data_IF_936041595644
#
_entry.id   IF_936041595644
#
_cell.length_a   1.000
_cell.length_b   1.000
_cell.length_c   1.000
_cell.angle_alpha   90.00
_cell.angle_beta   90.00
_cell.angle_gamma   90.00
#
_symmetry.space_group_name_H-M   'P 1'
#
loop_
_entity.id
_entity.type
_entity.pdbx_description
1 polymer ?
#
# COMPACT_ATOMS: atom_id res chain seq x y z
N UNK A 1 -5.34 13.81 18.54
CA UNK A 1 -4.93 14.93 17.59
C UNK A 1 -5.81 14.98 16.61
N UNK A 2 -5.79 15.75 15.54
CA UNK A 2 -6.04 16.07 14.09
C UNK A 2 -4.97 15.98 13.14
N UNK A 3 -5.61 14.66 12.21
CA UNK A 3 -4.37 14.59 11.33
C UNK A 3 -5.45 14.56 10.25
N UNK A 4 -4.51 14.81 8.68
CA UNK A 4 -4.96 14.83 7.33
C UNK A 4 -3.87 14.17 6.59
N UNK A 5 -4.55 13.35 5.80
CA UNK A 5 -4.05 12.69 5.20
C UNK A 5 -4.15 12.21 3.56
N UNK A 6 -2.64 12.81 2.61
CA UNK A 6 -3.74 12.82 1.08
C UNK A 6 -2.87 11.70 0.73
N UNK A 7 -3.79 10.56 -0.07
CA UNK A 7 -2.78 9.31 -0.37
C UNK A 7 -3.37 9.48 -2.21
N UNK A 8 -2.32 9.47 -2.55
CA UNK A 8 -2.82 8.72 -4.88
C UNK A 8 -3.05 7.58 -4.62
N UNK A 9 -2.10 6.37 -4.02
CA UNK A 9 -2.54 5.58 -4.54
C UNK A 9 -3.41 4.78 -3.25
N UNK A 10 -4.14 5.20 -2.29
CA UNK A 10 -4.75 4.49 -1.86
C UNK A 10 -4.44 3.26 -1.15
N UNK A 11 -3.27 3.24 -1.14
CA UNK A 11 -2.11 2.06 -0.33
C UNK A 11 -1.75 2.13 1.32
N UNK A 12 -2.14 3.72 1.58
CA UNK A 12 -2.02 4.64 3.04
C UNK A 12 -2.83 4.25 3.94
N UNK A 13 -4.45 3.79 3.28
CA UNK A 13 -5.62 3.58 4.00
C UNK A 13 -5.55 2.74 5.28
N UNK A 14 -4.37 1.80 5.09
CA UNK A 14 -4.53 0.91 6.44
C UNK A 14 -3.66 1.25 7.78
N UNK A 15 -2.92 2.34 7.34
CA UNK A 15 -2.36 3.06 8.53
C UNK A 15 -2.74 4.20 8.78
N UNK A 16 -3.79 4.53 7.94
CA UNK A 16 -5.10 5.59 8.25
C UNK A 16 -6.28 5.12 9.21
N UNK A 17 -6.57 3.77 8.78
CA UNK A 17 -7.17 3.43 9.74
C UNK A 17 -6.56 2.73 10.92
N UNK A 18 -5.57 3.01 10.79
CA UNK A 18 -4.61 2.11 12.51
C UNK A 18 -4.88 3.44 13.10
N UNK A 19 -4.01 4.47 12.92
CA UNK A 19 -4.30 5.69 13.85
C UNK A 19 -5.93 5.89 14.41
N UNK A 20 -7.00 5.47 13.46
CA UNK A 20 -8.25 6.32 13.55
C UNK A 20 -8.50 4.73 14.71
N UNK A 21 -8.33 3.83 14.52
CA UNK A 21 -8.48 2.78 15.68
C UNK A 21 -7.83 2.98 17.09
N UNK A 22 -7.12 3.57 16.87
CA UNK A 22 -6.02 3.98 18.16
C UNK A 22 -6.54 5.12 18.52
N UNK A 23 -7.89 5.97 18.27
CA UNK A 23 -8.53 7.06 18.85
C UNK A 23 -7.95 8.85 18.34
N UNK A 24 -7.46 8.65 17.09
CA UNK A 24 -6.88 9.53 16.13
C UNK A 24 -8.36 10.20 15.21
N UNK A 25 -8.28 11.52 15.22
CA UNK A 25 -9.21 12.18 14.49
C UNK A 25 -8.49 12.37 13.31
N UNK A 26 -8.70 11.01 12.21
CA UNK A 26 -8.07 11.11 10.64
C UNK A 26 -8.69 11.74 9.91
N UNK A 27 -8.87 12.59 9.04
CA UNK A 27 -8.76 12.97 7.82
C UNK A 27 -8.39 12.46 6.73
N UNK A 28 -8.59 11.22 5.43
CA UNK A 28 -8.05 10.91 4.99
C UNK A 28 -9.01 11.13 3.41
N UNK A 29 -7.87 11.32 2.20
CA UNK A 29 -8.28 11.50 1.19
C UNK A 29 -7.18 10.47 0.17
N UNK A 30 -8.28 10.20 -0.75
CA UNK A 30 -7.39 9.25 -2.04
C UNK A 30 -8.10 8.98 -2.69
N UNK A 31 -7.64 8.41 -4.18
CA UNK A 31 -8.13 7.74 -5.16
C UNK A 31 -9.13 6.57 -5.39
N UNK A 32 -9.65 6.21 -4.12
CA UNK A 32 -10.47 5.05 -4.12
C UNK A 32 -11.52 5.69 -2.43
N UNK A 33 -11.70 7.22 -2.42
CA UNK A 33 -12.77 7.52 -1.77
C UNK A 33 -12.91 7.11 0.10
N UNK A 34 -11.77 6.25 1.06
CA UNK A 34 -12.05 5.81 2.10
C UNK A 34 -12.09 7.19 2.70
N UNK A 35 -13.36 6.90 3.83
CA UNK A 35 -12.91 8.04 4.80
C UNK A 35 -12.89 6.29 6.35
N UNK A 36 -11.93 6.87 7.46
CA UNK A 36 -11.59 6.25 8.07
C UNK A 36 -12.31 6.28 9.56
N UNK A 37 -13.68 7.36 9.28
CA UNK A 37 -14.28 7.41 10.61
C UNK A 37 -15.45 6.34 10.73
N UNK A 38 -16.02 5.69 9.90
CA UNK A 38 -16.70 4.84 10.40
C UNK A 38 -16.46 3.39 9.23
N UNK A 39 -15.98 2.05 10.14
CA UNK A 39 -15.73 1.26 9.30
C UNK A 39 -16.78 0.69 8.41
N UNK A 40 -18.40 0.45 9.11
CA UNK A 40 -19.02 0.54 7.98
C UNK A 40 -19.15 1.52 6.79
N UNK A 41 -18.99 2.91 6.85
CA UNK A 41 -19.15 3.55 5.97
C UNK A 41 -17.49 3.70 5.04
N UNK A 42 -16.93 1.99 4.94
CA UNK A 42 -16.41 2.15 3.76
C UNK A 42 -16.30 2.44 2.61
N UNK A 43 -16.56 3.75 1.69
CA UNK A 43 -17.58 4.11 0.71
C UNK A 43 -16.84 3.71 -0.38
N UNK A 44 -17.96 2.70 -1.09
CA UNK A 44 -17.74 3.06 -2.62
C UNK A 44 -19.17 3.73 -2.77
N UNK A 45 -19.58 4.96 -1.04
CA UNK A 45 -19.81 6.22 -2.24
C UNK A 45 -19.06 6.67 -2.97
N UNK A 46 -19.41 6.97 -3.97
CA UNK A 46 -19.15 7.75 -5.22
C UNK A 46 -18.91 9.16 -4.45
N UNK A 47 -17.65 9.86 -4.50
CA UNK A 47 -17.41 11.34 -3.87
C UNK A 47 -18.21 11.27 -4.76
N UNK A 48 -19.08 12.86 -3.90
CA UNK A 48 -20.04 13.72 -4.34
C UNK A 48 -20.11 14.32 -5.75
N UNK A 49 -19.19 14.13 -6.42
CA UNK A 49 -18.61 13.79 -7.81
C UNK A 49 -20.13 13.35 -8.51
N UNK A 50 -20.05 11.82 -8.20
CA UNK A 50 -20.86 10.98 -9.08
C UNK A 50 -22.70 11.50 -8.90
N UNK A 51 -22.87 12.57 -7.75
CA UNK A 51 -23.93 13.03 -7.39
C UNK A 51 -24.54 14.30 -8.25
N UNK A 52 -23.47 14.78 -8.59
CA UNK A 52 -23.71 16.21 -9.22
C UNK A 52 -23.50 17.47 -8.54
N UNK A 53 -23.12 17.68 -7.63
CA UNK A 53 -22.44 18.61 -6.72
C UNK A 53 -20.86 18.30 -6.77
N UNK A 54 -20.31 18.88 -7.32
CA UNK A 54 -18.99 18.88 -6.90
C UNK A 54 -18.44 20.13 -6.11
N UNK A 55 -18.55 20.44 -4.82
CA UNK A 55 -17.38 20.96 -3.98
C UNK A 55 -15.98 21.43 -4.72
N UNK A 56 -15.88 22.44 -4.32
CA UNK A 56 -14.48 22.78 -5.22
C UNK A 56 -13.43 22.00 -4.42
N UNK A 57 -12.52 21.80 -5.12
CA UNK A 57 -11.27 20.64 -4.57
C UNK A 57 -10.72 21.46 -3.52
N UNK A 58 -11.13 22.58 -3.09
CA UNK A 58 -10.16 23.32 -2.09
C UNK A 58 -11.20 22.70 -1.18
N UNK A 59 -12.68 23.17 -0.54
CA UNK A 59 -13.88 22.63 0.08
C UNK A 59 -13.35 21.36 0.60
N UNK A 60 -13.32 20.76 -0.25
CA UNK A 60 -12.90 18.95 0.15
C UNK A 60 -11.35 19.10 0.84
N UNK A 61 -10.84 20.00 0.49
CA UNK A 61 -9.20 20.03 1.23
C UNK A 61 -9.08 20.52 2.29
N UNK A 62 -10.14 21.33 2.42
CA UNK A 62 -10.28 22.14 3.78
C UNK A 62 -10.00 21.46 5.18
N UNK A 63 -10.53 20.49 5.80
CA UNK A 63 -10.45 19.53 6.91
C UNK A 63 -8.92 18.88 6.88
N UNK A 64 -8.27 18.52 6.28
CA UNK A 64 -6.88 18.02 5.33
C UNK A 64 -6.24 19.25 6.01
N UNK A 65 -6.30 20.59 5.44
CA UNK A 65 -5.25 21.51 5.27
C UNK A 65 -5.39 22.56 6.69
N UNK A 66 -6.67 22.02 7.24
CA UNK A 66 -6.74 22.58 8.90
C UNK A 66 -6.19 21.54 10.06
N UNK A 67 -5.69 20.49 9.66
CA UNK A 67 -4.99 19.53 10.42
C UNK A 67 -3.71 19.70 11.13
N UNK A 68 -3.63 19.18 12.61
CA UNK A 68 -2.56 19.49 13.43
C UNK A 68 -1.19 18.83 12.64
N UNK A 69 -1.69 17.39 11.88
CA UNK A 69 -0.40 17.01 11.47
C UNK A 69 -1.07 16.64 9.83
N UNK A 70 -0.23 16.81 8.66
CA UNK A 70 -0.05 16.48 7.00
C UNK A 70 0.76 15.22 7.17
N UNK A 71 -0.25 14.66 6.55
CA UNK A 71 0.91 13.28 5.66
C UNK A 71 0.17 13.06 4.13
N UNK A 72 1.17 13.24 3.57
CA UNK A 72 1.16 13.05 2.19
C UNK A 72 1.98 11.74 1.57
N UNK A 73 0.83 10.82 1.11
CA UNK A 73 1.37 9.57 0.76
C UNK A 73 1.40 9.34 -0.67
N UNK A 74 2.60 8.99 -1.54
CA UNK A 74 3.14 8.66 -2.57
C UNK A 74 2.90 10.26 -3.79
N UNK A 75 2.40 9.92 -4.92
CA UNK A 75 2.04 11.29 -5.88
C UNK A 75 0.62 11.85 -5.84
N UNK A 76 0.21 12.26 -4.94
CA UNK A 76 -1.15 13.18 -4.55
C UNK A 76 -1.08 14.22 -4.99
N UNK A 77 -0.26 15.03 -4.72
CA UNK A 77 0.00 16.30 -5.06
C UNK A 77 -0.27 16.61 -6.43
N UNK A 78 0.15 15.56 -7.49
CA UNK A 78 -0.18 15.76 -8.91
C UNK A 78 -1.56 15.57 -9.25
N UNK A 79 -2.64 14.66 -8.66
CA UNK A 79 -3.47 14.91 -8.92
C UNK A 79 -4.41 15.64 -8.41
N UNK A 80 -4.43 16.43 -7.16
CA UNK A 80 -5.55 17.43 -6.57
C UNK A 80 -4.46 18.45 -7.48
N UNK A 81 -3.36 18.16 -8.24
CA UNK A 81 -2.86 19.91 -8.55
C UNK A 81 -3.88 19.67 -10.22
N UNK A 82 -3.61 18.57 -10.79
CA UNK A 82 -4.54 18.18 -12.24
C UNK A 82 -5.95 18.95 -11.98
N UNK A 83 -6.52 18.34 -11.43
CA UNK A 83 -8.27 18.81 -11.17
C UNK A 83 -8.25 19.61 -10.56
N UNK A 84 -7.25 20.55 -9.67
CA UNK A 84 -7.18 22.84 -9.74
C UNK A 84 -7.59 22.90 -11.00
N UNK A 85 -6.11 22.71 -11.82
CA UNK A 85 -6.34 23.54 -12.91
C UNK A 85 -7.03 22.79 -14.16
N UNK A 86 -8.06 22.21 -13.71
CA UNK A 86 -9.02 21.93 -14.70
C UNK A 86 -8.54 20.82 -16.08
N UNK A 87 -7.11 20.59 -15.74
CA UNK A 87 -6.60 18.98 -16.54
C UNK A 87 -7.43 17.65 -15.91
N UNK A 88 -8.79 17.69 -16.86
CA UNK A 88 -9.34 15.71 -16.56
C UNK A 88 -8.55 15.51 -17.75
N UNK A 89 -8.47 13.98 -16.92
CA UNK A 89 -8.54 12.42 -18.20
C UNK A 89 -7.71 13.10 -19.78
N UNK A 90 -6.29 12.22 -19.29
CA UNK A 90 -6.02 11.62 -20.27
C UNK A 90 -5.38 10.24 -19.58
N UNK A 91 -5.99 9.05 -20.43
CA UNK A 91 -5.47 7.58 -20.11
C UNK A 91 -4.30 7.82 -19.57
N UNK A 92 -3.58 7.11 -18.60
CA UNK A 92 -2.52 7.07 -18.13
C UNK A 92 -1.29 6.82 -18.98
N UNK A 93 -0.67 7.80 -19.25
CA UNK A 93 0.47 8.07 -20.47
C UNK A 93 1.23 7.05 -20.30
N UNK A 94 1.43 5.97 -21.19
CA UNK A 94 2.49 4.94 -21.04
C UNK A 94 3.80 5.83 -20.99
N UNK A 95 4.97 5.61 -20.22
CA UNK A 95 6.35 5.85 -20.58
C UNK A 95 7.20 5.73 -21.83
N UNK A 96 6.48 5.05 -22.63
CA UNK A 96 6.76 5.02 -23.94
C UNK A 96 6.57 6.14 -24.58
N UNK A 97 5.33 7.11 -24.56
CA UNK A 97 5.17 8.12 -24.84
C UNK A 97 5.59 9.52 -24.80
N UNK A 98 6.46 9.94 -25.85
CA UNK A 98 7.03 11.25 -25.99
C UNK A 98 6.48 11.97 -24.39
N UNK A 99 5.17 12.30 -24.49
CA UNK A 99 4.48 13.18 -23.70
C UNK A 99 4.94 13.23 -22.08
N UNK A 100 4.79 11.44 -21.84
CA UNK A 100 5.28 11.13 -20.31
C UNK A 100 6.46 11.56 -19.88
N UNK A 101 7.28 11.79 -20.35
CA UNK A 101 8.87 12.13 -20.03
C UNK A 101 8.88 13.68 -19.99
N UNK A 102 7.87 14.72 -21.02
CA UNK A 102 7.62 15.81 -20.36
C UNK A 102 6.46 16.63 -19.33
N UNK A 103 5.54 15.72 -19.62
CA UNK A 103 4.53 15.97 -18.14
C UNK A 103 4.96 15.48 -16.82
N UNK A 104 6.42 14.66 -16.85
CA UNK A 104 6.68 13.98 -15.25
C UNK A 104 7.21 15.57 -14.70
N UNK A 105 8.66 16.22 -15.27
CA UNK A 105 8.56 16.75 -14.67
C UNK A 105 7.78 18.15 -14.37
N UNK A 106 7.37 18.70 -15.39
CA UNK A 106 6.43 19.73 -15.51
C UNK A 106 5.54 19.24 -13.99
N UNK A 107 4.98 18.39 -14.17
CA UNK A 107 4.27 17.97 -12.76
C UNK A 107 4.67 17.80 -11.50
N UNK A 108 5.87 18.12 -11.16
CA UNK A 108 6.71 17.60 -10.11
C UNK A 108 7.27 19.42 -9.40
N UNK A 109 7.64 19.81 -10.50
CA UNK A 109 7.44 21.50 -10.86
C UNK A 109 6.52 22.48 -9.84
N UNK A 110 5.17 22.08 -10.69
CA UNK A 110 3.93 22.60 -10.40
C UNK A 110 2.95 21.94 -9.00
N UNK A 111 3.32 20.56 -8.94
CA UNK A 111 3.24 20.11 -7.64
C UNK A 111 3.66 20.80 -6.68
N UNK A 112 4.93 20.89 -6.52
CA UNK A 112 5.86 21.55 -5.28
C UNK A 112 5.43 23.20 -5.44
N UNK A 113 5.13 23.82 -6.36
CA UNK A 113 4.37 25.40 -6.35
C UNK A 113 2.47 25.13 -5.42
N UNK A 114 1.99 23.99 -5.85
CA UNK A 114 0.62 23.74 -4.78
C UNK A 114 0.71 23.63 -3.79
N UNK A 115 2.13 22.83 -3.31
CA UNK A 115 2.03 22.59 -1.88
C UNK A 115 2.41 23.90 -1.29
N UNK A 116 3.51 24.62 -1.83
CA UNK A 116 4.30 25.62 -1.02
C UNK A 116 3.49 26.73 -1.09
N UNK A 117 2.26 26.75 -1.84
CA UNK A 117 1.08 27.45 -1.25
C UNK A 117 0.32 27.40 -0.34
N UNK A 118 0.31 26.39 0.49
CA UNK A 118 -0.54 25.29 1.42
C UNK A 118 0.56 25.64 2.67
N UNK A 119 1.68 25.58 2.57
CA UNK A 119 2.34 25.13 3.94
C UNK A 119 2.26 26.36 4.50
N UNK A 120 1.80 27.71 4.64
CA UNK A 120 1.68 28.42 5.65
C UNK A 120 0.49 27.98 5.71
N UNK A 121 -0.65 27.18 5.69
CA UNK A 121 -1.48 26.58 6.90
C UNK A 121 -1.27 25.01 7.00
N UNK A 122 0.24 24.62 7.06
CA UNK A 122 0.29 23.22 7.30
C UNK A 122 1.11 23.66 9.09
N UNK A 123 0.69 22.81 9.88
CA UNK A 123 1.80 23.35 11.03
C UNK A 123 2.75 22.07 11.10
N UNK A 124 2.39 20.94 10.64
CA UNK A 124 3.33 19.58 10.15
C UNK A 124 3.16 19.17 9.32
N UNK A 125 4.19 18.42 8.79
CA UNK A 125 4.26 17.95 7.87
C UNK A 125 4.79 16.24 7.44
N UNK A 126 4.87 15.65 7.29
CA UNK A 126 5.38 14.18 6.62
C UNK A 126 5.18 13.96 5.43
N UNK A 127 6.18 12.77 5.08
CA UNK A 127 6.11 12.65 3.87
C UNK A 127 6.68 11.05 3.59
N UNK A 128 5.55 10.43 3.11
CA UNK A 128 5.52 8.49 2.65
C UNK A 128 6.16 8.69 1.21
N UNK A 129 7.09 8.05 1.34
CA UNK A 129 7.07 8.05 -0.20
C UNK A 129 7.13 6.48 -0.29
N UNK A 130 6.25 6.11 -1.40
CA UNK A 130 5.78 5.04 -1.52
C UNK A 130 5.80 4.57 -3.53
N UNK A 131 6.69 5.55 -3.67
CA UNK A 131 7.03 4.91 -5.43
C UNK A 131 8.18 3.99 -4.70
N UNK A 132 8.51 2.96 -6.24
CA UNK A 132 9.12 1.84 -6.55
C UNK A 132 10.39 2.22 -6.85
N UNK A 133 10.45 3.24 -7.88
CA UNK A 133 11.67 3.74 -8.30
C UNK A 133 12.98 4.99 -7.69
N UNK A 134 14.17 4.28 -7.85
CA UNK A 134 15.02 5.18 -6.67
C UNK A 134 14.99 6.57 -6.51
N UNK A 135 15.40 6.87 -5.80
CA UNK A 135 15.73 8.63 -5.87
C UNK A 135 14.60 9.00 -4.51
N UNK A 136 14.73 10.54 -3.73
CA UNK A 136 14.38 11.08 -2.76
C UNK A 136 13.81 12.28 -3.84
N UNK A 137 12.45 13.12 -3.95
CA UNK A 137 12.37 13.99 -4.59
C UNK A 137 12.89 14.80 -3.78
N UNK A 138 13.80 16.02 -4.51
CA UNK A 138 14.29 17.29 -3.75
C UNK A 138 13.44 18.27 -2.73
N UNK A 139 12.51 17.85 -2.83
CA UNK A 139 11.48 18.69 -2.30
C UNK A 139 10.96 18.05 -0.93
N UNK A 140 10.67 16.58 -0.98
CA UNK A 140 10.91 15.87 -0.07
C UNK A 140 12.17 16.00 0.95
N UNK A 141 13.00 16.41 0.60
CA UNK A 141 14.81 16.43 1.32
C UNK A 141 13.88 18.10 1.87
N UNK A 142 13.80 19.43 1.41
CA UNK A 142 13.42 20.53 2.25
C UNK A 142 12.41 20.83 2.69
N UNK A 143 11.47 20.27 2.67
CA UNK A 143 10.06 20.54 3.71
C UNK A 143 9.73 19.46 4.53
N UNK A 144 9.61 18.35 4.66
CA UNK A 144 9.51 17.44 5.31
C UNK A 144 10.15 16.98 6.92
N UNK A 145 9.22 17.15 8.04
CA UNK A 145 9.57 17.00 9.85
C UNK A 145 9.91 15.64 9.65
N UNK A 146 9.53 14.81 8.73
CA UNK A 146 9.85 13.13 8.55
C UNK A 146 9.33 12.31 7.44
N UNK A 147 10.15 11.25 7.41
CA UNK A 147 10.55 11.11 5.62
C UNK A 147 10.52 9.55 5.94
N UNK A 148 9.20 9.05 5.10
CA UNK A 148 9.18 7.60 5.01
C UNK A 148 9.14 7.07 3.58
N UNK A 149 9.83 6.00 3.28
CA UNK A 149 10.30 5.32 2.12
C UNK A 149 9.35 3.62 2.43
N UNK A 150 8.65 3.50 1.42
CA UNK A 150 8.22 1.76 1.50
C UNK A 150 9.50 0.22 1.09
N UNK A 151 11.03 1.06 1.77
CA UNK A 151 12.06 -0.21 2.04
C UNK A 151 12.92 -0.08 0.99
N UNK A 152 14.11 0.61 1.28
CA UNK A 152 15.52 0.75 0.74
C UNK A 152 16.60 -0.57 0.54
N UNK A 153 17.31 -0.29 -0.06
CA UNK A 153 18.31 0.87 -1.00
C UNK A 153 18.86 0.30 -2.18
N UNK A 154 19.14 1.19 -3.23
CA UNK A 154 20.61 1.34 -3.74
C UNK A 154 21.27 2.39 -3.56
N UNK A 155 21.17 3.35 -2.81
CA UNK A 155 21.44 4.99 -2.67
C UNK A 155 21.38 4.99 -0.77
N UNK A 156 22.18 4.06 0.14
CA UNK A 156 22.10 4.67 1.25
C UNK A 156 22.97 5.67 1.81
N UNK A 157 22.15 6.90 1.34
CA UNK A 157 23.22 8.24 2.19
C UNK A 157 22.10 9.47 1.81
N UNK A 158 20.79 8.63 2.47
CA UNK A 158 19.49 10.13 3.01
C UNK A 158 19.07 10.30 3.97
N UNK A 159 20.57 11.07 4.93
CA UNK A 159 20.01 11.17 6.41
C UNK A 159 18.53 11.69 6.67
N UNK A 160 17.86 10.54 7.57
CA UNK A 160 16.42 11.27 7.62
C UNK A 160 15.36 10.40 7.62
N UNK A 161 15.80 9.03 6.48
CA UNK A 161 14.70 8.50 5.95
C UNK A 161 14.44 7.26 6.65
N UNK A 162 13.08 6.61 6.97
CA UNK A 162 13.07 5.24 7.70
C UNK A 162 12.46 4.86 6.63
N UNK A 163 12.48 3.23 6.80
CA UNK A 163 11.48 1.98 6.26
C UNK A 163 10.18 2.29 6.45
N UNK A 164 9.25 1.89 5.81
CA UNK A 164 7.70 2.14 5.85
C UNK A 164 7.06 0.25 5.15
N UNK A 165 6.57 0.11 6.47
CA UNK A 165 6.72 -1.62 5.74
C UNK A 165 5.01 -1.63 5.82
N UNK A 166 4.29 -0.83 5.79
CA UNK A 166 2.77 -1.24 6.02
C UNK A 166 2.38 -0.70 4.33
N UNK A 167 2.08 -1.37 3.62
CA UNK A 167 1.22 -1.06 2.51
C UNK A 167 -0.06 -2.16 2.27
N UNK A 168 -1.06 -2.03 2.22
CA UNK A 168 -2.31 -2.24 1.77
C UNK A 168 -3.35 -2.25 0.91
N UNK A 169 -3.86 -3.17 0.38
CA UNK A 169 -5.12 -3.81 -0.73
C UNK A 169 -5.90 -2.97 0.08
N UNK A 170 -6.72 -2.42 -0.58
CA UNK A 170 -8.24 -1.37 -0.14
C UNK A 170 -8.87 -2.53 -0.11
N UNK A 171 -9.19 -3.43 -1.16
CA UNK A 171 -10.60 -4.64 -1.21
C UNK A 171 -10.13 -5.68 0.20
N UNK A 172 -9.11 -5.93 0.38
CA UNK A 172 -8.58 -6.45 1.59
C UNK A 172 -9.05 -5.77 3.20
N UNK A 173 -8.96 -4.86 2.98
CA UNK A 173 -8.69 -3.99 4.52
C UNK A 173 -10.62 -4.13 4.36
N UNK A 174 -11.01 -3.16 3.04
CA UNK A 174 -12.91 -3.75 2.98
C UNK A 174 -13.23 -5.04 3.86
N UNK A 175 -12.44 -5.97 3.03
CA UNK A 175 -13.40 -7.37 3.71
C UNK A 175 -13.24 -7.73 5.17
N UNK A 176 -11.85 -6.94 5.49
CA UNK A 176 -11.46 -7.18 7.31
C UNK A 176 -12.46 -6.58 8.20
N UNK A 177 -13.01 -5.67 7.97
CA UNK A 177 -13.90 -4.43 8.30
C UNK A 177 -15.12 -4.86 7.72
N UNK A 178 -15.58 -4.39 7.12
CA UNK A 178 -17.19 -4.77 6.83
C UNK A 178 -17.58 -6.27 6.62
N UNK A 179 -16.98 -7.35 6.51
CA UNK A 179 -17.34 -8.29 6.62
C UNK A 179 -16.06 -9.41 7.24
N UNK A 180 -15.21 -9.14 7.75
CA UNK A 180 -14.56 -9.81 8.43
C UNK A 180 -13.45 -10.88 7.75
N UNK A 181 -12.07 -10.98 7.76
CA UNK A 181 -11.65 -11.75 7.38
C UNK A 181 -11.84 -13.28 7.44
N UNK A 182 -12.89 -13.55 8.23
CA UNK A 182 -13.36 -15.16 8.17
C UNK A 182 -14.10 -15.19 6.80
N UNK A 183 -15.08 -13.79 6.36
CA UNK A 183 -16.02 -14.70 5.46
C UNK A 183 -15.60 -14.94 4.00
N UNK A 184 -13.93 -14.68 4.33
CA UNK A 184 -13.20 -15.11 2.81
C UNK A 184 -12.78 -16.01 2.95
N UNK A 185 -11.69 -16.24 4.72
CA UNK A 185 -10.99 -17.63 4.29
C UNK A 185 -11.34 -18.67 4.67
N UNK A 186 -10.86 -19.57 4.14
CA UNK A 186 -11.60 -21.13 4.33
C UNK A 186 -10.77 -21.44 5.40
N UNK A 187 -11.11 -23.08 6.04
CA UNK A 187 -10.37 -23.21 7.10
C UNK A 187 -9.09 -23.75 7.15
N UNK A 188 -8.72 -23.44 8.46
CA UNK A 188 -6.58 -24.20 8.14
C UNK A 188 -6.31 -25.32 7.53
N UNK A 189 -7.37 -26.13 7.69
CA UNK A 189 -7.69 -27.54 7.37
C UNK A 189 -7.54 -27.55 6.03
N UNK A 190 -7.92 -26.94 5.15
CA UNK A 190 -8.58 -26.79 3.78
C UNK A 190 -7.42 -25.82 3.18
N UNK A 191 -6.62 -25.08 3.94
CA UNK A 191 -5.50 -24.11 2.95
C UNK A 191 -4.68 -24.89 2.38
N UNK A 192 -4.40 -24.44 1.00
CA UNK A 192 -2.56 -25.31 1.06
C UNK A 192 -2.50 -26.98 0.30
N UNK A 193 -4.32 -27.56 0.69
CA UNK A 193 -4.69 -28.53 -0.58
C UNK A 193 -4.42 -29.15 -1.49
N UNK A 194 -3.95 -27.99 -2.37
CA UNK A 194 -3.52 -28.18 -3.57
C UNK A 194 -1.90 -28.34 -4.24
N UNK A 195 -1.58 -29.19 -4.90
CA UNK A 195 -0.23 -29.39 -4.95
C UNK A 195 0.80 -28.45 -5.58
N UNK A 196 0.50 -27.37 -6.18
CA UNK A 196 0.94 -26.25 -6.72
C UNK A 196 1.40 -24.90 -5.69
N UNK A 197 2.42 -24.36 -6.18
CA UNK A 197 2.16 -23.21 -6.24
C UNK A 197 2.04 -21.72 -7.11
N UNK A 198 1.50 -20.27 -6.37
CA UNK A 198 0.88 -19.84 -7.06
C UNK A 198 1.28 -18.32 -7.50
N UNK A 199 1.73 -17.49 -8.19
CA UNK A 199 1.86 -16.35 -8.25
C UNK A 199 0.75 -16.01 -8.91
N UNK A 200 0.28 -14.65 -8.02
CA UNK A 200 -0.69 -13.65 -7.64
C UNK A 200 -0.91 -12.41 -8.24
N UNK A 201 0.08 -12.43 -9.27
CA UNK A 201 0.51 -11.07 -10.04
C UNK A 201 0.20 -11.43 -11.42
N UNK A 202 -0.14 -9.88 -12.32
CA UNK A 202 -0.58 -9.80 -13.45
C UNK A 202 0.80 -9.90 -14.19
N UNK A 203 1.04 -10.79 -15.43
CA UNK A 203 1.62 -10.86 -16.26
C UNK A 203 1.66 -9.96 -17.68
N UNK A 204 0.38 -9.65 -17.90
CA UNK A 204 0.02 -8.91 -19.32
C UNK A 204 -0.04 -7.33 -18.89
N UNK A 205 0.60 -6.45 -17.63
CA UNK A 205 1.38 -5.21 -17.36
C UNK A 205 2.66 -4.88 -18.08
N UNK A 206 2.12 -4.31 -19.03
CA UNK A 206 3.04 -3.35 -19.87
C UNK A 206 4.24 -2.80 -19.24
N UNK A 207 4.13 -2.38 -18.09
CA UNK A 207 5.63 -1.84 -16.80
C UNK A 207 5.93 -2.80 -16.45
N UNK A 208 5.71 -4.13 -16.01
CA UNK A 208 6.52 -4.77 -15.18
C UNK A 208 6.24 -6.75 -15.66
N UNK A 209 5.53 -6.82 -16.68
CA UNK A 209 4.98 -8.11 -16.98
C UNK A 209 5.73 -8.99 -17.35
N UNK A 210 6.83 -8.07 -18.57
CA UNK A 210 8.49 -8.77 -19.02
C UNK A 210 8.69 -8.90 -17.93
N UNK A 211 9.35 -8.36 -16.75
CA UNK A 211 10.14 -8.44 -15.85
C UNK A 211 9.34 -9.76 -15.07
N UNK A 212 8.55 -9.93 -14.45
CA UNK A 212 7.83 -10.98 -14.02
C UNK A 212 8.21 -12.32 -14.82
N UNK A 213 7.42 -12.23 -15.79
CA UNK A 213 7.33 -13.63 -17.04
C UNK A 213 9.15 -14.23 -16.67
N UNK A 214 10.03 -13.41 -16.65
CA UNK A 214 11.62 -13.95 -16.80
C UNK A 214 11.51 -14.42 -15.41
N UNK A 215 11.43 -13.57 -14.07
CA UNK A 215 11.89 -13.85 -12.91
C UNK A 215 10.64 -15.32 -12.67
N UNK A 216 9.36 -15.27 -13.56
CA UNK A 216 8.64 -16.57 -13.28
C UNK A 216 9.36 -17.84 -14.04
N UNK A 217 9.86 -17.97 -15.17
CA UNK A 217 10.58 -18.76 -15.55
C UNK A 217 12.00 -18.99 -15.21
N UNK A 218 12.63 -18.35 -14.37
CA UNK A 218 14.08 -18.56 -13.47
C UNK A 218 13.37 -19.55 -12.64
N UNK A 219 12.28 -18.73 -11.51
CA UNK A 219 11.93 -19.85 -10.87
C UNK A 219 11.18 -21.16 -11.08
N UNK A 220 10.66 -21.36 -12.30
CA UNK A 220 10.20 -22.78 -13.31
C UNK A 220 11.64 -23.42 -13.24
N UNK A 221 12.74 -22.86 -14.03
CA UNK A 221 13.83 -23.87 -14.39
C UNK A 221 14.65 -24.13 -12.96
N UNK A 222 14.53 -23.32 -12.04
CA UNK A 222 15.31 -23.28 -10.55
C UNK A 222 14.33 -24.86 -9.76
N UNK A 223 13.29 -24.45 -9.71
CA UNK A 223 13.07 -25.51 -9.01
C UNK A 223 11.69 -26.34 -10.08
N UNK A 224 11.80 -27.49 -11.30
CA UNK A 224 11.18 -28.06 -12.01
C UNK A 224 10.38 -28.93 -11.28
N UNK A 225 10.40 -29.65 -10.06
CA UNK A 225 9.78 -30.90 -9.68
C UNK A 225 8.41 -30.12 -9.21
N UNK A 226 8.44 -27.81 -8.78
CA UNK A 226 7.51 -27.58 -8.28
C UNK A 226 6.46 -27.34 -9.48
N UNK A 227 5.25 -27.61 -9.19
CA UNK A 227 4.04 -26.82 -10.17
C UNK A 227 3.65 -25.43 -9.65
N UNK A 228 4.31 -24.34 -10.36
CA UNK A 228 4.62 -22.95 -10.39
C UNK A 228 3.36 -22.38 -11.37
N UNK A 229 1.98 -22.61 -10.69
CA UNK A 229 1.25 -21.25 -11.58
C UNK A 229 1.25 -20.14 -11.48
N UNK A 230 0.54 -19.36 -12.86
CA UNK A 230 0.57 -18.08 -12.56
C UNK A 230 -0.45 -17.39 -13.84
N UNK A 231 -0.83 -16.80 -13.33
CA UNK A 231 -2.37 -15.99 -14.72
C UNK A 231 -1.99 -15.03 -15.46
N UNK A 232 -2.06 -14.97 -16.69
CA UNK A 232 -1.51 -14.06 -17.68
C UNK A 232 -1.98 -12.37 -17.21
N UNK A 233 -3.95 -12.48 -17.11
CA UNK A 233 -4.05 -11.23 -16.45
C UNK A 233 -6.26 -11.89 -16.03
N UNK A 234 -7.07 -11.16 -16.09
CA UNK A 234 -8.22 -11.68 -15.73
C UNK A 234 -9.21 -12.21 -14.81
N UNK A 235 -8.49 -12.34 -13.44
CA UNK A 235 -9.05 -12.94 -12.59
C UNK A 235 -9.33 -11.42 -11.65
N UNK A 236 -11.08 -11.66 -11.14
CA UNK A 236 -10.75 -10.56 -9.80
C UNK A 236 -10.60 -11.00 -8.95
N UNK A 237 -10.30 -10.17 -8.07
CA UNK A 237 -9.89 -10.02 -6.66
C UNK A 237 -10.26 -11.25 -5.84
N UNK A 238 -11.76 -11.92 -6.19
CA UNK A 238 -12.34 -12.85 -5.26
C UNK A 238 -11.44 -13.94 -5.84
N UNK A 239 -11.49 -14.49 -6.94
CA UNK A 239 -11.25 -15.57 -7.61
C UNK A 239 -9.54 -15.65 -7.87
N UNK A 240 -8.42 -14.68 -7.16
CA UNK A 240 -7.79 -14.23 -6.75
C UNK A 240 -7.19 -15.43 -5.86
N UNK A 241 -8.03 -14.71 -4.35
CA UNK A 241 -8.26 -14.89 -3.15
C UNK A 241 -8.25 -16.38 -2.98
N UNK A 242 -9.49 -16.84 -3.75
CA UNK A 242 -9.51 -18.32 -3.73
C UNK A 242 -8.64 -19.38 -4.24
N UNK A 243 -7.79 -18.93 -5.43
CA UNK A 243 -7.33 -19.70 -5.75
C UNK A 243 -5.85 -19.48 -4.72
N UNK A 244 -5.29 -18.49 -4.29
CA UNK A 244 -4.02 -18.51 -3.57
C UNK A 244 -4.50 -19.41 -2.14
N UNK A 245 -5.98 -19.37 -1.69
CA UNK A 245 -6.34 -19.90 -0.60
C UNK A 245 -5.89 -21.78 -0.37
N UNK A 246 -6.63 -22.04 -1.74
CA UNK A 246 -6.29 -23.33 -2.42
C UNK A 246 -4.84 -23.76 -2.80
N UNK A 247 -3.88 -22.59 -3.30
CA UNK A 247 -2.54 -23.02 -3.55
C UNK A 247 -1.60 -23.95 -2.55
N UNK A 248 -0.94 -24.47 -2.60
CA UNK A 248 0.02 -24.46 -1.22
C UNK A 248 1.01 -23.85 -0.66
N UNK A 249 1.32 -22.71 -1.61
CA UNK A 249 1.59 -21.32 -1.05
C UNK A 249 1.41 -20.42 -2.17
N UNK A 250 1.71 -19.31 -1.78
CA UNK A 250 1.53 -17.66 -2.56
C UNK A 250 2.88 -17.52 -3.10
N UNK A 251 3.51 -17.74 -4.37
CA UNK A 251 4.80 -17.19 -4.64
C UNK A 251 4.84 -15.46 -4.58
N UNK A 252 5.77 -15.21 -3.81
CA UNK A 252 6.45 -14.05 -3.77
C UNK A 252 7.74 -14.07 -4.72
N UNK A 253 7.91 -12.96 -5.96
CA UNK A 253 9.09 -12.67 -6.88
C UNK A 253 9.70 -11.04 -6.72
N UNK A 254 11.11 -11.76 -6.42
CA UNK A 254 11.64 -10.43 -6.42
C UNK A 254 11.49 -9.13 -7.46
N UNK A 255 11.42 -7.75 -7.49
CA UNK A 255 10.84 -7.10 -8.53
C UNK A 255 11.33 -5.31 -7.98
N UNK A 256 11.05 -4.27 -8.54
CA UNK A 256 10.88 -3.04 -8.25
C UNK A 256 9.73 -2.52 -7.38
N UNK A 257 9.89 -2.31 -6.10
CA UNK A 257 8.64 -1.96 -4.84
C UNK A 257 8.72 -3.12 -4.22
N UNK A 258 9.57 -4.36 -3.89
CA UNK A 258 9.37 -5.19 -3.08
C UNK A 258 8.55 -4.57 -1.54
N UNK A 259 8.28 -5.57 -0.84
CA UNK A 259 7.05 -5.53 -0.15
C UNK A 259 5.84 -4.92 -1.17
N UNK A 260 5.37 -6.37 -1.58
CA UNK A 260 4.06 -5.79 -2.44
C UNK A 260 2.69 -6.13 -1.34
N UNK A 261 1.44 -5.55 -1.96
CA UNK A 261 0.58 -5.45 -1.38
C UNK A 261 0.11 -7.06 -1.26
N UNK A 262 0.47 -8.35 -1.76
CA UNK A 262 0.32 -9.68 -2.00
C UNK A 262 1.23 -10.34 -0.48
N UNK A 263 2.22 -9.93 -0.36
CA UNK A 263 2.83 -10.38 0.81
C UNK A 263 1.70 -10.02 2.25
N UNK A 264 1.57 -8.84 2.72
CA UNK A 264 0.34 -8.34 3.23
C UNK A 264 -1.31 -9.47 3.02
N UNK A 265 -1.55 -9.62 2.32
CA UNK A 265 -2.58 -10.37 1.87
C UNK A 265 -2.29 -11.80 2.08
N UNK A 266 -1.52 -12.60 1.68
CA UNK A 266 -1.00 -13.82 1.61
C UNK A 266 -0.77 -14.32 3.27
N UNK A 267 -0.52 -13.22 4.17
CA UNK A 267 -0.54 -13.19 5.79
C UNK A 267 -1.89 -12.99 6.23
N UNK A 268 -2.83 -12.18 5.84
CA UNK A 268 -3.95 -11.96 6.59
C UNK A 268 -5.10 -13.24 6.04
N UNK A 269 -4.58 -13.85 4.81
CA UNK A 269 -5.51 -15.06 4.69
C UNK A 269 -4.56 -16.29 4.65
N UNK A 270 -3.73 -16.30 5.75
CA UNK A 270 -3.24 -17.55 6.22
C UNK A 270 -2.26 -18.19 5.49
N UNK A 271 -2.15 -17.59 3.62
CA UNK A 271 -1.51 -18.80 3.12
C UNK A 271 0.27 -18.34 2.91
N UNK A 272 0.71 -19.95 3.26
CA UNK A 272 1.91 -20.28 3.32
C UNK A 272 3.05 -18.91 2.50
N UNK A 273 3.70 -18.22 2.22
CA UNK A 273 5.00 -17.73 1.41
C UNK A 273 5.84 -18.18 1.23
N UNK A 274 6.10 -18.51 -0.04
CA UNK A 274 7.50 -18.85 -1.19
C UNK A 274 8.66 -17.63 -1.41
N UNK A 275 9.46 -17.30 -1.16
CA UNK A 275 10.07 -16.33 -2.05
C UNK A 275 11.85 -17.13 -2.59
N UNK A 276 11.51 -17.67 -4.05
CA UNK A 276 12.25 -18.48 -4.27
C UNK A 276 13.86 -17.73 -4.09
N UNK A 277 13.62 -16.48 -4.31
CA UNK A 277 14.82 -15.58 -4.52
C UNK A 277 15.13 -14.88 -3.43
N UNK A 278 16.76 -14.24 -2.97
CA UNK A 278 16.60 -13.12 -2.06
C UNK A 278 15.62 -12.13 -2.12
N UNK A 279 15.42 -11.11 -1.18
CA UNK A 279 14.87 -9.87 -1.84
C UNK A 279 15.76 -8.88 -1.91
N UNK A 280 15.47 -8.13 -3.17
CA UNK A 280 17.04 -6.89 -3.28
C UNK A 280 16.52 -6.01 -2.36
N UNK A 281 15.74 -5.76 -1.59
CA UNK A 281 15.35 -4.49 -0.86
C UNK A 281 15.36 -4.84 0.97
N UNK A 282 15.78 -4.49 1.74
CA UNK A 282 15.59 -4.60 3.13
C UNK A 282 14.37 -5.00 3.38
N UNK A 283 14.23 -6.15 3.86
CA UNK A 283 13.14 -6.02 4.85
C UNK A 283 12.85 -5.74 6.14
N UNK A 284 11.62 -5.49 6.53
CA UNK A 284 11.68 -5.74 8.33
C UNK A 284 11.53 -7.22 8.49
N UNK A 285 12.48 -7.14 10.13
CA UNK A 285 12.94 -8.15 10.48
C UNK A 285 11.89 -9.46 10.43
N UNK A 286 10.80 -8.49 10.78
CA UNK A 286 9.49 -9.69 11.29
C UNK A 286 9.32 -10.36 10.25
N UNK A 287 9.55 -10.07 8.69
CA UNK A 287 8.81 -10.93 7.95
C UNK A 287 10.15 -12.21 7.49
N UNK A 288 11.58 -12.10 8.13
CA UNK A 288 12.36 -13.06 8.14
C UNK A 288 12.06 -14.16 9.09
N UNK A 289 11.13 -14.52 9.85
CA UNK A 289 10.25 -15.32 10.46
C UNK A 289 9.57 -16.34 9.60
N UNK A 290 8.85 -15.76 8.66
CA UNK A 290 7.33 -16.36 7.89
C UNK A 290 7.99 -16.57 6.44
N UNK A 291 8.95 -15.82 5.74
CA UNK A 291 9.02 -15.83 4.16
C UNK A 291 10.17 -16.88 4.28
N UNK A 292 10.51 -17.53 3.25
CA UNK A 292 11.54 -18.46 3.03
C UNK A 292 11.60 -18.53 1.86
N UNK A 293 13.12 -19.17 1.51
CA UNK A 293 13.15 -19.64 0.20
C UNK A 293 13.14 -21.06 0.56
N UNK A 294 13.62 -21.66 1.25
CA UNK A 294 13.26 -23.39 0.92
C UNK A 294 11.88 -23.60 1.07
N UNK A 295 11.11 -24.18 0.03
CA UNK A 295 9.48 -24.63 0.00
C UNK A 295 9.39 -26.22 0.75
N UNK A 296 9.96 -26.55 1.30
CA UNK A 296 9.82 -27.65 2.49
C UNK A 296 9.78 -26.91 3.57
N UNK A 297 10.23 -25.32 4.36
CA UNK A 297 10.28 -24.62 5.35
C UNK A 297 9.37 -24.28 5.72
N UNK A 298 8.42 -23.75 4.86
CA UNK A 298 7.36 -23.18 4.89
C UNK A 298 6.38 -22.72 6.05
N UNK A 299 6.28 -21.71 6.68
CA UNK A 299 5.49 -21.05 7.73
C UNK A 299 3.77 -21.67 7.60
N UNK A 300 3.32 -22.35 8.39
CA UNK A 300 1.91 -23.27 8.35
C UNK A 300 1.07 -22.01 8.08
N UNK A 301 -0.43 -22.12 7.88
CA UNK A 301 -1.31 -21.15 7.78
C UNK A 301 -1.73 -20.50 9.23
N UNK A 302 -2.01 -21.32 10.29
CA UNK A 302 -1.93 -20.84 11.67
C UNK A 302 -0.60 -19.72 12.01
N UNK A 303 0.38 -20.00 11.24
CA UNK A 303 2.11 -18.85 11.75
C UNK A 303 1.54 -18.19 11.38
N UNK A 304 1.12 -17.96 10.01
CA UNK A 304 0.72 -16.82 8.32
C UNK A 304 -0.02 -15.97 9.37
N UNK A 305 -0.93 -16.51 9.66
CA UNK A 305 -2.15 -15.78 10.29
C UNK A 305 -2.05 -14.92 11.81
N UNK A 306 -1.33 -15.50 12.88
CA UNK A 306 -0.52 -15.06 13.39
C UNK A 306 0.35 -13.79 13.57
N UNK A 307 1.43 -13.75 11.90
CA UNK A 307 2.63 -12.81 11.77
C UNK A 307 1.41 -11.82 12.02
N UNK A 308 0.37 -11.89 10.43
CA UNK A 308 -0.47 -10.96 9.87
C UNK A 308 -1.20 -9.87 11.37
N UNK A 309 -1.75 -10.84 12.41
CA UNK A 309 -2.45 -10.28 13.56
C UNK A 309 -1.46 -9.37 14.52
N UNK A 310 -0.12 -9.71 14.54
CA UNK A 310 1.08 -9.35 15.33
C UNK A 310 1.74 -8.26 14.46
N UNK A 311 2.07 -8.04 13.38
CA UNK A 311 2.74 -7.15 12.43
C UNK A 311 2.65 -6.82 11.39
N UNK A 312 1.21 -6.46 11.10
CA UNK A 312 0.48 -6.55 9.33
C UNK A 312 -0.36 -5.78 9.66
N UNK A 313 -1.54 -5.88 10.75
CA UNK A 313 -2.74 -5.83 11.22
C UNK A 313 -2.94 -3.58 10.92
N UNK A 314 -4.16 -3.53 10.91
CA UNK A 314 -3.94 -2.04 10.64
C UNK A 314 -3.77 -0.83 11.68
N UNK A 315 -4.35 -1.68 13.04
CA UNK A 315 -3.64 -1.48 14.85
C UNK A 315 -2.39 -1.33 14.78
N UNK A 316 -1.69 -2.23 14.09
CA UNK A 316 0.30 -2.02 14.56
C UNK A 316 0.48 -1.10 13.23
N UNK A 317 -0.43 -1.10 12.37
CA UNK A 317 0.62 0.06 11.31
C UNK A 317 0.41 1.56 12.21
N UNK A 318 -1.16 1.92 12.44
CA UNK A 318 -0.98 2.23 13.27
C UNK A 318 -0.37 3.06 14.52
N UNK A 319 0.40 2.09 15.25
CA UNK A 319 1.38 2.12 16.40
C UNK A 319 2.37 2.48 15.96
N UNK A 320 2.91 1.88 15.30
CA UNK A 320 4.32 1.98 14.13
C UNK A 320 4.40 3.36 13.89
N UNK A 321 3.15 4.14 13.33
CA UNK A 321 3.09 5.39 12.50
C UNK A 321 2.79 6.16 14.18
N UNK A 322 2.22 5.94 15.14
CA UNK A 322 2.41 7.02 16.31
C UNK A 322 3.72 6.67 17.08
N UNK A 323 4.10 5.71 16.97
CA UNK A 323 5.77 6.18 17.81
C UNK A 323 6.62 6.45 17.05
N UNK A 324 6.83 6.58 15.62
CA UNK A 324 7.62 7.15 14.75
C UNK A 324 7.50 8.77 14.85
N UNK A 325 5.82 9.02 14.99
CA UNK A 325 5.54 10.35 14.56
C UNK A 325 5.65 11.38 15.93
N UNK A 326 6.26 10.47 17.01
CA UNK A 326 6.48 11.08 18.24
C UNK A 326 4.89 10.84 18.96
N UNK A 327 3.72 10.29 18.32
CA UNK A 327 2.24 11.23 18.87
C UNK A 327 2.00 10.30 20.30
N UNK A 328 1.18 11.48 21.57
CA UNK A 328 0.96 10.34 22.63
C UNK A 328 0.12 9.54 22.30
N UNK A 329 0.22 8.35 22.85
CA UNK A 329 -0.77 7.12 22.93
C UNK A 329 -2.28 7.86 23.37
N UNK A 330 -3.70 7.88 22.73
CA UNK A 330 -4.90 8.62 22.94
C UNK A 330 -5.50 7.11 24.15
N UNK A 331 -5.37 7.53 24.83
CA UNK A 331 -6.07 7.02 26.47
C UNK A 331 -7.63 6.60 25.77
N UNK A 332 -8.26 5.62 25.06
CA UNK A 332 -9.03 5.26 24.83
C UNK A 332 -9.86 4.85 26.58
N UNK A 333 -10.67 5.90 26.59
CA UNK A 333 -11.78 5.93 27.50
C UNK A 333 -12.67 4.46 26.85
N UNK A 334 -12.51 3.15 27.72
CA UNK A 334 -13.66 2.27 27.58
C UNK A 334 -14.51 2.16 28.01
N UNK A 335 -15.92 3.18 27.47
CA UNK A 335 -17.26 3.18 28.29
C UNK A 335 -17.40 2.17 27.54
N UNK A 336 -17.88 1.32 28.77
CA UNK A 336 -18.58 0.29 28.60
C UNK A 336 -19.87 -0.33 27.65
#
# INVERSE_FOLDING_TARGET
MNIGILDYGGNFCGPALGLALLGHRVHYRGVGGFEPGDPTLLPFAPSPAAQGGHPSPEAELEPILGAELVILAGSFADEAWCRELGIQGEAPLRPEDPLFASINPRQAEFRNRWLEKRLGRIRRLVLVDMSDEGGLDPWFLAHGDMRFKRELPLWEEADGVEPFPYLYHPQLLRTEFSAGLDAIRVSPDVLGRGGGVFFGGTLGHWRYGGRRRRVLERARRKYPQIRIEAVESGLSVAQTWERLQWARAGLYLPGKGELCFRLHELAALGVPCWAPFEPSIRLPEAWLEVLRQDPSALAGPTQMLRFYLRHYHPREAGRYLEASLGLAPVALSCSR
#
